data_IF_395154940736
#
_entry.id   IF_395154940736
#
_cell.length_a   1.000
_cell.length_b   1.000
_cell.length_c   1.000
_cell.angle_alpha   90.00
_cell.angle_beta   90.00
_cell.angle_gamma   90.00
#
_symmetry.space_group_name_H-M   'P 1'
#
loop_
_entity.id
_entity.type
_entity.pdbx_description
1 polymer ?
#
# COMPACT_ATOMS: atom_id res chain seq x y z
N UNK A 1 1.22 13.18 23.88
CA UNK A 1 0.18 11.95 23.31
C UNK A 1 0.27 11.40 22.01
N UNK A 2 1.14 10.19 21.80
CA UNK A 2 1.18 9.00 21.00
C UNK A 2 0.16 8.22 20.55
N UNK A 3 -1.29 9.15 20.14
CA UNK A 3 -2.07 8.25 19.70
C UNK A 3 -1.59 7.98 18.29
N UNK A 4 -1.87 7.03 17.91
CA UNK A 4 -2.06 5.97 16.36
C UNK A 4 -2.18 4.65 16.39
N UNK A 5 -3.10 3.94 16.54
CA UNK A 5 -3.16 2.65 16.12
C UNK A 5 -4.06 2.86 15.23
N UNK A 6 -4.42 3.41 14.18
CA UNK A 6 -5.08 3.70 12.79
C UNK A 6 -4.48 3.28 12.04
N UNK A 7 -4.08 1.24 11.89
CA UNK A 7 -3.48 1.12 10.89
C UNK A 7 -3.49 1.29 9.55
N UNK A 8 -5.43 0.85 9.37
CA UNK A 8 -5.89 1.17 8.39
C UNK A 8 -6.97 2.18 8.03
N UNK A 9 -7.02 2.78 6.84
CA UNK A 9 -7.55 4.15 6.40
C UNK A 9 -8.60 3.69 5.16
N UNK A 10 -10.03 4.22 5.79
CA UNK A 10 -10.45 3.77 4.54
C UNK A 10 -10.26 5.35 3.04
N UNK A 11 -10.55 5.13 2.32
CA UNK A 11 -10.26 5.73 1.18
C UNK A 11 -10.52 6.97 1.18
N UNK A 12 -11.48 7.92 2.01
CA UNK A 12 -11.48 8.91 2.39
C UNK A 12 -10.52 9.79 3.46
N UNK A 13 -9.81 8.75 3.74
CA UNK A 13 -8.90 9.16 4.74
C UNK A 13 -7.68 9.19 4.34
N UNK A 14 -7.51 8.39 3.63
CA UNK A 14 -6.16 8.15 3.12
C UNK A 14 -5.78 9.31 1.93
N UNK A 15 -7.06 9.48 1.24
CA UNK A 15 -7.06 10.92 0.31
C UNK A 15 -6.70 12.48 1.03
N UNK A 16 -7.21 12.42 1.88
CA UNK A 16 -6.89 13.69 2.89
C UNK A 16 -5.35 13.77 3.51
N UNK A 17 -4.92 12.39 3.51
CA UNK A 17 -3.71 12.22 4.22
C UNK A 17 -3.11 12.42 2.93
N UNK A 18 -2.63 12.25 1.78
CA UNK A 18 -1.78 12.33 0.58
C UNK A 18 -2.11 13.61 -0.20
N UNK A 19 -3.31 14.27 0.21
CA UNK A 19 -3.22 15.80 -0.02
C UNK A 19 -3.75 15.04 -2.01
N UNK A 20 -4.57 14.23 -1.99
CA UNK A 20 -4.82 13.78 -3.07
C UNK A 20 -6.32 13.55 -3.06
N UNK A 21 -7.36 13.45 -4.57
CA UNK A 21 -8.71 13.43 -4.32
C UNK A 21 -8.99 11.14 -4.16
N UNK A 22 -10.15 10.84 -3.49
CA UNK A 22 -9.87 9.37 -3.35
C UNK A 22 -10.08 8.64 -4.77
N UNK A 23 -10.25 9.37 -5.84
CA UNK A 23 -10.11 8.37 -7.17
C UNK A 23 -8.92 8.62 -7.16
N UNK A 24 -7.85 9.65 -7.24
CA UNK A 24 -6.71 9.28 -7.59
C UNK A 24 -5.92 8.11 -6.70
N UNK A 25 -6.35 7.84 -5.66
CA UNK A 25 -6.14 6.69 -4.61
C UNK A 25 -6.31 5.37 -5.55
N UNK A 26 -7.87 5.30 -5.81
CA UNK A 26 -8.17 4.28 -6.71
C UNK A 26 -7.34 3.82 -7.73
N UNK A 27 -6.77 4.86 -8.70
CA UNK A 27 -6.17 5.02 -9.34
C UNK A 27 -4.56 4.69 -9.74
N UNK A 28 -4.45 4.13 -8.14
CA UNK A 28 -2.89 3.42 -7.70
C UNK A 28 -2.46 2.63 -8.16
N UNK A 29 -2.34 1.92 -9.09
CA UNK A 29 -2.66 0.04 -9.05
C UNK A 29 -1.25 -0.83 -8.19
N UNK A 30 -0.15 -0.04 -8.01
CA UNK A 30 1.23 -0.31 -7.70
C UNK A 30 0.67 -0.02 -5.56
N UNK A 31 0.14 0.77 -5.07
CA UNK A 31 -0.49 0.50 -3.73
C UNK A 31 -1.40 -0.39 -3.31
N UNK A 32 -0.54 -0.60 -2.17
CA UNK A 32 -0.91 -2.15 -1.77
C UNK A 32 -2.39 -1.60 -0.90
N UNK A 33 -3.44 -2.58 -1.15
CA UNK A 33 -4.87 -2.62 -0.73
C UNK A 33 -5.19 -3.86 0.24
N UNK A 34 -5.66 -3.72 1.01
CA UNK A 34 -6.70 -5.13 2.22
C UNK A 34 -7.69 -4.70 2.17
N UNK A 35 -8.36 -5.40 1.98
CA UNK A 35 -10.17 -5.34 1.79
C UNK A 35 -11.08 -6.75 1.62
N UNK A 36 -11.62 -7.22 2.28
CA UNK A 36 -12.41 -8.27 2.23
C UNK A 36 -13.73 -7.76 1.88
N UNK A 37 -14.28 -8.18 0.23
CA UNK A 37 -16.09 -7.84 0.76
C UNK A 37 -15.87 -6.69 -0.35
N UNK A 38 -14.71 -6.43 -1.03
CA UNK A 38 -14.30 -5.10 -2.18
C UNK A 38 -14.33 -3.70 -1.74
N UNK A 39 -14.26 -3.29 -0.41
CA UNK A 39 -14.10 -1.89 0.06
C UNK A 39 -12.40 -1.84 0.26
N UNK A 40 -11.63 -1.10 -0.33
CA UNK A 40 -10.26 -1.41 -0.11
C UNK A 40 -9.51 0.03 0.81
N UNK A 41 -8.61 -0.95 1.84
CA UNK A 41 -8.71 -0.08 3.13
C UNK A 41 -7.18 0.09 2.76
N UNK A 42 -6.23 0.89 3.38
CA UNK A 42 -5.19 1.44 3.29
C UNK A 42 -4.26 1.58 4.46
N UNK A 43 -3.14 0.97 4.55
CA UNK A 43 -2.58 0.65 5.65
C UNK A 43 -1.63 1.61 5.91
N UNK A 44 -1.47 2.87 6.91
CA UNK A 44 -0.52 3.76 7.02
C UNK A 44 0.71 3.99 7.03
N UNK A 45 1.35 2.70 7.34
CA UNK A 45 3.05 2.31 6.97
C UNK A 45 3.01 2.33 5.40
N UNK A 46 2.42 1.13 5.14
CA UNK A 46 2.74 1.06 3.13
C UNK A 46 2.34 2.51 2.37
N UNK A 47 1.16 3.03 2.99
CA UNK A 47 1.25 4.40 2.41
C UNK A 47 2.36 5.26 2.49
N UNK A 48 2.79 5.77 3.36
CA UNK A 48 3.92 6.00 3.38
C UNK A 48 5.08 5.97 2.95
N UNK A 49 5.36 4.23 3.44
CA UNK A 49 6.39 3.70 2.67
C UNK A 49 6.34 3.95 0.99
N UNK A 50 5.23 4.07 0.62
CA UNK A 50 5.28 3.97 -1.40
C UNK A 50 5.37 5.40 -1.39
N UNK A 51 5.42 6.52 -0.84
CA UNK A 51 5.66 7.70 -0.88
C UNK A 51 7.35 8.06 -0.83
N UNK A 52 7.49 7.67 0.13
CA UNK A 52 8.76 7.79 0.93
C UNK A 52 9.39 7.80 -1.00
N UNK A 53 9.51 6.26 -1.20
CA UNK A 53 9.98 5.59 -2.31
C UNK A 53 9.51 6.36 -3.78
N UNK A 54 8.45 6.59 -4.03
CA UNK A 54 8.22 7.72 -5.00
C UNK A 54 9.29 9.18 -5.06
N UNK A 55 9.40 9.92 -3.92
CA UNK A 55 10.30 10.50 -4.04
C UNK A 55 11.20 10.70 -4.03
N UNK A 56 12.14 8.96 -3.73
CA UNK A 56 12.98 8.86 -4.27
C UNK A 56 13.79 8.19 -5.31
N UNK A 57 12.67 8.10 -6.38
CA UNK A 57 12.65 7.72 -7.86
C UNK A 57 12.45 5.92 -7.94
N UNK A 58 11.91 5.28 -6.88
CA UNK A 58 12.30 4.40 -6.95
C UNK A 58 11.26 3.77 -8.34
N UNK A 59 11.92 2.65 -8.95
CA UNK A 59 11.40 1.43 -9.68
C UNK A 59 9.95 0.96 -8.90
N UNK A 60 8.98 0.27 -10.09
CA UNK A 60 7.43 -0.37 -9.50
C UNK A 60 7.98 -1.75 -8.31
N UNK A 61 9.28 -2.44 -8.59
CA UNK A 61 9.77 -3.68 -8.26
C UNK A 61 10.19 -3.41 -6.89
N UNK A 62 11.04 -1.93 -6.73
CA UNK A 62 11.45 -1.68 -5.34
C UNK A 62 10.43 -0.88 -4.58
N UNK A 63 9.74 0.03 -5.28
CA UNK A 63 8.71 0.23 -4.53
C UNK A 63 7.52 -0.95 -3.68
N UNK A 64 7.41 -2.13 -4.75
CA UNK A 64 6.40 -3.47 -4.13
C UNK A 64 7.12 -3.93 -3.03
N UNK A 65 8.69 -4.06 -3.26
CA UNK A 65 9.69 -4.65 -1.87
C UNK A 65 8.96 -3.67 -0.92
N UNK A 66 9.36 -2.25 -0.83
CA UNK A 66 9.37 -1.32 0.68
C UNK A 66 7.93 -1.69 0.60
N UNK A 67 6.68 -1.39 0.18
CA UNK A 67 5.43 -1.77 0.63
C UNK A 67 5.19 -3.16 1.18
N UNK A 68 6.08 -4.33 0.55
CA UNK A 68 5.89 -5.64 1.62
C UNK A 68 6.57 -5.77 3.01
N UNK A 69 7.84 -5.13 3.04
CA UNK A 69 9.01 -4.67 4.39
C UNK A 69 8.01 -4.18 5.25
N UNK A 70 6.98 -3.08 5.11
CA UNK A 70 6.95 -1.81 5.40
C UNK A 70 5.65 -2.67 6.16
N UNK A 71 5.11 -3.48 5.63
CA UNK A 71 3.95 -4.46 6.07
C UNK A 71 3.94 -5.48 7.04
N UNK A 72 5.02 -6.07 6.80
CA UNK A 72 5.66 -7.44 7.25
C UNK A 72 5.85 -6.86 8.37
N UNK A 73 6.67 -5.82 8.46
CA UNK A 73 7.14 -4.94 10.27
C UNK A 73 5.73 -4.87 10.87
N UNK A 74 4.83 -3.97 10.09
CA UNK A 74 3.39 -3.55 10.79
C UNK A 74 2.49 -4.84 11.55
N UNK A 75 2.96 -6.17 10.71
CA UNK A 75 2.13 -7.46 11.24
C UNK A 75 3.49 -7.95 12.06
N UNK A 76 4.38 -7.46 12.67
CA UNK A 76 5.16 -7.65 13.77
C UNK A 76 5.99 -9.05 13.29
N UNK A 77 6.41 -9.34 11.74
CA UNK A 77 7.38 -9.78 11.47
C UNK A 77 8.60 -9.43 11.97
N UNK A 78 9.77 -10.58 11.98
CA UNK A 78 11.36 -10.33 12.25
C UNK A 78 11.58 -9.70 10.80
N UNK A 79 13.00 -8.69 10.85
CA UNK A 79 13.74 -8.39 9.19
C UNK A 79 13.97 -9.92 8.49
N UNK A 80 14.69 -10.74 9.16
CA UNK A 80 15.11 -12.22 9.19
C UNK A 80 13.92 -12.92 8.63
N UNK A 81 12.58 -12.84 8.62
CA UNK A 81 11.51 -13.67 8.65
C UNK A 81 11.20 -13.39 6.91
N UNK A 82 11.11 -11.73 7.04
CA UNK A 82 10.87 -11.00 6.17
C UNK A 82 11.93 -10.66 4.71
N UNK A 83 12.78 -10.71 5.06
CA UNK A 83 13.94 -11.26 4.03
C UNK A 83 13.74 -12.72 3.02
N UNK A 84 13.59 -13.53 4.55
CA UNK A 84 13.56 -14.92 3.80
C UNK A 84 12.13 -15.01 2.83
N UNK A 85 10.89 -14.74 3.30
CA UNK A 85 9.83 -14.46 2.00
C UNK A 85 9.85 -14.02 0.95
N UNK A 86 11.03 -12.85 1.15
CA UNK A 86 10.88 -12.04 -0.43
C UNK A 86 12.28 -12.48 -1.13
N UNK A 87 12.95 -13.77 -0.65
CA UNK A 87 14.52 -14.29 -1.58
C UNK A 87 13.35 -15.28 -1.84
N UNK A 88 12.69 -15.83 -1.16
CA UNK A 88 11.63 -17.33 -1.74
C UNK A 88 11.05 -16.95 -2.70
N UNK A 89 9.94 -15.89 -2.69
CA UNK A 89 9.10 -15.67 -3.78
C UNK A 89 9.11 -14.44 -4.43
N UNK A 90 9.04 -14.30 -5.66
CA UNK A 90 9.12 -13.42 -6.49
C UNK A 90 8.29 -12.92 -6.57
N UNK A 91 8.18 -11.33 -5.86
CA UNK A 91 7.24 -10.20 -5.90
C UNK A 91 6.61 -9.74 -7.56
N UNK A 92 5.21 -10.77 -7.56
CA UNK A 92 4.73 -10.22 -8.90
C UNK A 92 4.08 -8.75 -8.63
N UNK A 93 4.18 -7.98 -10.21
CA UNK A 93 3.94 -6.35 -10.43
C UNK A 93 2.41 -6.43 -9.78
N UNK A 94 1.86 -5.54 -9.36
CA UNK A 94 0.67 -5.04 -8.82
C UNK A 94 -0.55 -5.40 -10.08
N UNK A 95 -1.38 -6.21 -10.02
CA UNK A 95 -2.31 -6.54 -11.24
C UNK A 95 -2.64 -4.84 -11.51
N UNK A 96 -3.05 -4.62 -12.76
CA UNK A 96 -3.23 -3.06 -13.60
C UNK A 96 -4.99 -3.31 -12.95
N UNK A 97 -5.37 -1.85 -12.23
CA UNK A 97 -6.52 -1.74 -11.69
C UNK A 97 -7.61 -1.97 -12.92
N UNK A 98 -8.69 -3.20 -13.07
CA UNK A 98 -9.50 -3.36 -13.96
C UNK A 98 -10.37 -2.00 -14.35
N UNK A 99 -10.17 -1.47 -15.02
CA UNK A 99 -11.20 0.21 -15.93
C UNK A 99 -12.33 0.00 -15.54
N UNK A 100 -13.08 -1.03 -15.22
CA UNK A 100 -14.39 -1.28 -14.77
C UNK A 100 -14.82 -0.73 -14.18
N UNK A 101 -14.29 -0.70 -12.62
CA UNK A 101 -14.71 -0.19 -11.47
C UNK A 101 -14.83 1.35 -11.46
N UNK A 102 -14.71 1.89 -12.51
CA UNK A 102 -15.25 3.61 -12.31
C UNK A 102 -16.94 3.77 -12.95
N UNK A 103 -17.27 2.59 -13.32
CA UNK A 103 -18.95 2.96 -13.71
C UNK A 103 -19.87 3.45 -13.09
N UNK A 104 -19.68 3.28 -12.02
CA UNK A 104 -20.60 3.36 -10.40
C UNK A 104 -20.26 4.35 -9.58
N UNK A 105 -20.39 5.62 -9.42
CA UNK A 105 -19.96 6.53 -8.83
C UNK A 105 -21.14 8.09 -9.65
#
# INVERSE_FOLDING_TARGET
MLEMPQELMTPREAARWFRRSPSWLRQQPQLLRLGVGGQPLYHVRVCRAYVIGRLCGLGEAELRRMQVEALAQACGLSDKSVRALLEQHTLTPAPRPDRDENRAA
#
